data_IF_215776777260
#
_entry.id   IF_215776777260
#
_cell.length_a   1.000
_cell.length_b   1.000
_cell.length_c   1.000
_cell.angle_alpha   90.00
_cell.angle_beta   90.00
_cell.angle_gamma   90.00
#
_symmetry.space_group_name_H-M   'P 1'
#
loop_
_entity.id
_entity.type
_entity.pdbx_description
1 polymer ?
#
# COMPACT_ATOMS: atom_id res chain seq x y z
N UNK A 1 -5.56 -8.53 -3.33
CA UNK A 1 -4.70 -7.81 -2.87
C UNK A 1 -5.71 -6.47 -2.93
N UNK A 2 -5.64 -5.72 -1.95
CA UNK A 2 -5.90 -4.25 -2.00
C UNK A 2 -5.09 -3.15 -1.71
N UNK A 3 -4.70 -2.17 -2.65
CA UNK A 3 -4.03 -0.88 -2.27
C UNK A 3 -4.29 0.54 -2.60
N UNK A 4 -3.78 1.48 -2.45
CA UNK A 4 -3.99 2.42 -2.66
C UNK A 4 -2.68 2.87 -4.10
N UNK A 5 -2.78 3.76 -5.14
CA UNK A 5 -1.54 3.63 -5.83
C UNK A 5 -0.42 3.90 -5.70
N UNK A 6 -0.45 4.84 -4.59
CA UNK A 6 0.83 5.14 -3.82
C UNK A 6 1.51 3.93 -2.96
N UNK A 7 0.54 2.95 -2.22
CA UNK A 7 1.03 1.98 -1.58
C UNK A 7 1.23 0.71 -2.38
N UNK A 8 0.63 0.83 -3.67
CA UNK A 8 0.95 -0.28 -4.90
C UNK A 8 2.20 -0.25 -4.99
N UNK A 9 2.29 1.19 -5.84
CA UNK A 9 3.83 1.39 -6.58
C UNK A 9 5.10 1.25 -5.16
N UNK A 10 4.87 1.68 -4.11
CA UNK A 10 6.24 1.15 -3.17
C UNK A 10 5.97 -0.09 -2.46
N UNK A 11 5.09 -1.11 -2.60
CA UNK A 11 5.10 -2.35 -1.19
C UNK A 11 4.71 -3.19 -3.10
N UNK A 12 3.38 -3.65 -3.31
CA UNK A 12 2.85 -4.06 -4.17
C UNK A 12 3.76 -4.61 -5.17
N UNK A 13 3.95 -3.38 -6.35
CA UNK A 13 4.78 -4.01 -7.48
C UNK A 13 6.53 -4.17 -7.06
N UNK A 14 6.91 -3.48 -6.18
CA UNK A 14 8.79 -4.27 -6.28
C UNK A 14 8.80 -5.68 -5.56
N UNK A 15 7.62 -6.37 -4.66
CA UNK A 15 7.23 -7.62 -4.48
C UNK A 15 6.39 -8.27 -5.49
N UNK A 16 5.57 -8.21 -6.37
CA UNK A 16 5.10 -8.98 -7.43
C UNK A 16 6.33 -10.16 -7.86
N UNK A 17 7.12 -9.56 -8.76
CA UNK A 17 8.14 -10.68 -8.72
C UNK A 17 8.97 -11.42 -7.47
N UNK A 18 9.18 -11.41 -6.77
CA UNK A 18 9.32 -12.26 -5.33
C UNK A 18 8.30 -12.96 -5.24
N UNK A 19 6.78 -12.27 -5.29
CA UNK A 19 5.53 -13.20 -5.07
C UNK A 19 5.66 -14.65 -6.11
N UNK A 20 5.42 -14.23 -7.41
CA UNK A 20 5.42 -15.43 -8.46
C UNK A 20 6.37 -16.27 -8.79
N UNK A 21 7.92 -15.65 -8.26
CA UNK A 21 9.14 -16.79 -8.02
C UNK A 21 8.56 -17.68 -6.78
N UNK A 22 8.27 -17.34 -5.65
CA UNK A 22 8.09 -18.19 -5.14
C UNK A 22 7.12 -19.11 -4.68
N UNK A 23 5.79 -18.52 -5.70
CA UNK A 23 4.59 -19.57 -5.65
C UNK A 23 3.90 -18.57 -6.85
N UNK A 24 4.56 -19.63 -8.17
CA UNK A 24 4.41 -19.63 -9.95
C UNK A 24 3.03 -20.13 -10.28
N UNK A 25 2.22 -21.12 -9.26
CA UNK A 25 0.90 -21.28 -9.50
C UNK A 25 0.17 -20.53 -8.77
N UNK A 26 0.56 -19.59 -8.29
CA UNK A 26 -0.42 -18.50 -7.63
C UNK A 26 -0.86 -17.47 -8.85
N UNK A 27 -2.32 -17.22 -8.55
CA UNK A 27 -3.06 -16.09 -9.27
C UNK A 27 -3.29 -14.76 -8.22
N UNK A 28 -2.51 -13.92 -8.45
CA UNK A 28 -2.46 -12.64 -7.59
C UNK A 28 -3.08 -11.58 -8.66
N UNK A 29 -4.66 -10.89 -8.16
CA UNK A 29 -5.41 -10.13 -8.29
C UNK A 29 -5.05 -9.04 -7.63
N UNK A 30 -4.68 -7.63 -7.64
CA UNK A 30 -4.73 -6.42 -7.42
C UNK A 30 -5.79 -5.18 -7.80
N UNK A 31 -6.71 -5.05 -6.40
CA UNK A 31 -7.79 -3.83 -6.89
C UNK A 31 -6.89 -2.76 -6.23
N UNK A 32 -7.84 -1.46 -6.62
CA UNK A 32 -8.12 -0.25 -5.76
C UNK A 32 -8.56 -0.72 -4.27
N UNK A 33 -8.30 0.04 -3.47
CA UNK A 33 -8.55 0.11 -2.17
C UNK A 33 -10.05 1.08 -1.81
N UNK A 34 -10.80 -0.02 -1.26
CA UNK A 34 -12.20 0.73 -0.90
C UNK A 34 -12.35 0.88 0.61
N UNK A 35 -11.95 1.94 1.04
CA UNK A 35 -11.56 2.46 2.79
C UNK A 35 -13.48 1.56 3.38
N UNK A 36 -14.37 2.18 2.68
CA UNK A 36 -15.33 2.22 3.44
C UNK A 36 -16.31 0.63 3.32
N UNK A 37 -15.45 -0.12 2.60
CA UNK A 37 -15.86 -1.81 1.96
C UNK A 37 -14.71 -2.78 2.76
N UNK A 38 -13.85 -2.22 3.31
CA UNK A 38 -12.69 -3.24 3.78
C UNK A 38 -13.24 -4.45 4.46
N UNK A 39 -13.77 -3.96 5.72
CA UNK A 39 -14.74 -5.32 6.40
C UNK A 39 -15.27 -6.20 5.39
N UNK A 40 -15.91 -5.57 4.48
CA UNK A 40 -17.21 -6.65 4.17
C UNK A 40 -16.47 -7.37 2.87
N UNK A 41 -15.45 -6.51 2.24
CA UNK A 41 -13.99 -7.56 1.36
C UNK A 41 -13.66 -8.56 1.83
N UNK A 42 -13.30 -8.11 3.17
CA UNK A 42 -12.99 -9.15 4.44
C UNK A 42 -13.55 -10.50 4.09
N UNK A 43 -14.49 -9.93 5.10
CA UNK A 43 -15.37 -10.99 5.28
C UNK A 43 -16.32 -11.71 4.23
N UNK A 44 -16.30 -11.56 2.95
CA UNK A 44 -16.71 -11.89 1.81
C UNK A 44 -15.61 -12.86 1.13
N UNK A 45 -14.32 -13.03 1.72
CA UNK A 45 -13.08 -13.67 1.04
C UNK A 45 -13.04 -13.18 -0.04
N UNK A 46 -13.20 -11.56 -0.45
CA UNK A 46 -12.98 -11.04 -2.13
C UNK A 46 -11.15 -10.49 -1.78
N UNK A 47 -11.11 -9.83 -1.00
CA UNK A 47 -9.66 -9.53 -1.04
C UNK A 47 -9.21 -9.70 0.26
N UNK A 48 -8.20 -11.32 0.32
CA UNK A 48 -7.13 -11.70 1.47
C UNK A 48 -6.54 -10.65 2.29
N UNK A 49 -5.64 -9.62 1.35
CA UNK A 49 -4.90 -8.76 2.04
C UNK A 49 -4.94 -7.16 1.67
N UNK A 50 -4.59 -6.35 2.13
CA UNK A 50 -5.44 -4.92 2.42
C UNK A 50 -3.70 -4.08 2.63
N UNK A 51 -3.08 -3.52 1.66
CA UNK A 51 -2.00 -2.44 2.02
C UNK A 51 -2.92 -0.98 2.52
N UNK A 52 -2.93 -1.03 3.91
CA UNK A 52 -3.79 0.82 4.57
C UNK A 52 -2.75 1.23 5.21
N UNK A 53 -2.87 2.69 5.33
CA UNK A 53 -2.38 3.15 6.61
C UNK A 53 -3.13 3.08 8.13
N UNK A 54 -2.21 3.05 8.89
CA UNK A 54 -2.78 2.84 10.41
C UNK A 54 -4.01 3.61 10.33
N UNK A 55 -4.53 4.54 10.67
CA UNK A 55 -5.14 5.39 11.07
C UNK A 55 -6.81 5.07 10.43
N UNK A 56 -6.49 4.50 8.95
CA UNK A 56 -8.06 4.01 8.37
C UNK A 56 -8.21 2.78 8.68
N UNK A 57 -7.69 2.20 9.14
CA UNK A 57 -7.41 0.28 9.27
C UNK A 57 -8.35 -0.35 10.72
N UNK A 58 -9.70 -0.53 9.85
CA UNK A 58 -10.82 -0.95 10.49
C UNK A 58 -10.18 -2.38 11.67
N UNK A 59 -10.68 -1.81 13.11
CA UNK A 59 -9.90 -2.27 14.32
C UNK A 59 -10.53 -3.68 14.32
N UNK A 60 -11.74 -3.72 13.77
CA UNK A 60 -11.82 -5.47 13.76
C UNK A 60 -10.91 -6.68 13.11
N UNK A 61 -10.31 -6.12 12.05
CA UNK A 61 -9.18 -6.67 10.93
C UNK A 61 -7.53 -6.98 11.52
N UNK A 62 -7.31 -8.24 11.46
CA UNK A 62 -5.69 -8.19 12.25
C UNK A 62 -4.96 -7.14 11.31
N UNK A 63 -3.79 -6.67 12.14
CA UNK A 63 -3.55 -5.38 11.82
C UNK A 63 -1.46 -5.60 12.06
N UNK A 64 -0.60 -6.03 11.15
CA UNK A 64 0.48 -5.50 11.04
C UNK A 64 1.20 -4.26 10.48
N UNK A 65 1.86 -3.96 11.42
CA UNK A 65 2.91 -2.81 10.99
C UNK A 65 4.02 -3.17 10.06
N UNK A 66 3.95 -2.89 8.77
CA UNK A 66 5.16 -2.94 7.12
C UNK A 66 6.28 -1.87 7.72
N UNK A 67 6.27 -0.72 8.00
CA UNK A 67 7.03 0.08 8.08
C UNK A 67 6.44 1.58 8.42
N UNK A 68 6.71 2.54 8.50
CA UNK A 68 6.42 4.30 9.00
C UNK A 68 7.00 4.90 8.20
N UNK A 69 5.41 5.48 7.62
CA UNK A 69 6.33 6.83 6.14
C UNK A 69 6.34 7.47 6.81
N UNK A 70 7.09 8.68 6.60
CA UNK A 70 7.43 10.06 6.61
C UNK A 70 7.13 11.17 5.68
N UNK A 71 6.54 12.11 5.99
CA UNK A 71 6.26 13.17 5.04
C UNK A 71 7.14 14.27 5.13
N UNK A 72 7.98 14.04 3.44
CA UNK A 72 8.52 14.91 3.25
C UNK A 72 8.06 16.27 2.01
N UNK A 73 9.06 17.04 2.09
CA UNK A 73 9.00 18.20 0.56
C UNK A 73 9.74 17.17 -0.71
N UNK A 74 9.34 17.28 -1.47
CA UNK A 74 10.03 16.51 -2.91
C UNK A 74 9.65 18.23 -3.60
N UNK A 75 11.21 18.40 -3.66
CA UNK A 75 11.51 19.42 -5.36
C UNK A 75 12.73 18.81 -6.32
N UNK A 76 12.58 19.85 -7.57
CA UNK A 76 13.77 19.58 -7.75
C UNK A 76 14.73 20.22 -7.38
N UNK A 77 16.48 19.58 -7.57
CA UNK A 77 17.66 20.05 -6.88
C UNK A 77 17.82 21.36 -7.26
N UNK A 78 17.47 21.48 -8.69
CA UNK A 78 17.94 23.65 -8.86
C UNK A 78 16.92 24.17 -8.86
N UNK A 79 15.22 23.98 -8.00
CA UNK A 79 14.81 24.52 -7.81
C UNK A 79 15.03 25.86 -6.97
N UNK A 80 14.83 27.13 -7.48
CA UNK A 80 15.26 28.26 -6.56
C UNK A 80 15.18 28.60 -5.32
N UNK A 81 13.84 28.38 -4.84
CA UNK A 81 13.10 28.34 -3.69
C UNK A 81 13.89 27.34 -2.79
N UNK A 82 14.02 26.21 -3.42
CA UNK A 82 15.44 24.94 -2.19
C UNK A 82 15.86 25.31 -1.92
N UNK A 83 16.86 26.23 -1.98
CA UNK A 83 17.92 26.93 -1.25
C UNK A 83 17.75 27.40 0.00
N UNK A 84 16.86 27.94 0.32
CA UNK A 84 15.58 28.87 1.37
C UNK A 84 15.80 28.15 2.20
N UNK A 85 15.37 26.58 2.01
CA UNK A 85 14.93 25.39 3.48
C UNK A 85 16.19 24.95 3.70
N UNK A 86 17.57 25.18 3.04
CA UNK A 86 18.40 24.12 3.77
C UNK A 86 19.11 24.49 4.81
#
# INVERSE_FOLDING_TARGET
MAATDYMASAILLPMLAGLRQASPGSRLAVFELQPARLEQQAANDTVDLFFHTREGAPPGLHQRLLFRERYVLAGRAEHSAAAAWA
#
